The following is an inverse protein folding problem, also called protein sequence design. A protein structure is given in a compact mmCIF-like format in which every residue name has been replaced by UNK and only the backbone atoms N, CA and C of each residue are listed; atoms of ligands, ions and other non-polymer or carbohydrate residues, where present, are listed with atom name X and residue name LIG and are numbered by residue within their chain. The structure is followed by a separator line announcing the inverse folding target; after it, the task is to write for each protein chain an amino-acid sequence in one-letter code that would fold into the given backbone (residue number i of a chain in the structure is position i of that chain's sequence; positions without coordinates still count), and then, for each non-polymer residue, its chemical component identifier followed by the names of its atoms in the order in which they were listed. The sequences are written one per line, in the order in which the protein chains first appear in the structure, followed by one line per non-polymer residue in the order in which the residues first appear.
data_IF_980801006178
#
_entry.id   IF_980801006178
#
_cell.length_a   1.000
_cell.length_b   1.000
_cell.length_c   1.000
_cell.angle_alpha   90.00
_cell.angle_beta   90.00
_cell.angle_gamma   90.00
#
_symmetry.space_group_name_H-M   'P 1'
#
loop_
_entity.id
_entity.type
_entity.pdbx_description
1 polymer ?
#
# COMPACT_ATOMS: atom_id res chain seq x y z
N UNK A 1 -5.08 19.99 -1.62
CA UNK A 1 -4.09 19.95 -0.11
C UNK A 1 -4.26 20.81 0.94
N UNK A 2 -5.19 20.72 1.73
CA UNK A 2 -5.42 21.42 2.67
C UNK A 2 -3.89 22.47 3.70
N UNK A 3 -3.33 23.76 2.95
CA UNK A 3 -2.26 23.81 3.78
C UNK A 3 -2.38 24.32 5.18
N UNK A 4 -2.94 24.43 5.38
CA UNK A 4 -2.89 25.18 7.20
C UNK A 4 -3.17 23.19 7.87
N UNK A 5 -3.64 22.65 7.41
CA UNK A 5 -3.88 21.56 8.27
C UNK A 5 -2.00 20.76 7.94
N UNK A 6 -2.06 20.78 7.23
CA UNK A 6 -0.41 20.33 6.61
C UNK A 6 0.70 20.87 7.30
N UNK A 7 -0.04 22.61 7.64
CA UNK A 7 1.60 22.76 8.51
C UNK A 7 1.10 22.93 10.49
N UNK A 8 -0.10 22.84 10.68
CA UNK A 8 -0.44 22.21 11.49
C UNK A 8 0.16 21.31 12.41
N UNK A 9 0.20 19.74 11.08
CA UNK A 9 0.29 18.72 11.39
C UNK A 9 1.76 18.16 11.64
N UNK A 10 2.46 19.31 10.54
CA UNK A 10 3.95 19.07 10.31
C UNK A 10 4.79 19.64 11.34
N UNK A 11 4.30 21.19 12.15
CA UNK A 11 4.54 21.36 13.21
C UNK A 11 5.01 20.96 14.37
N UNK A 12 3.31 19.89 14.87
CA UNK A 12 3.70 18.88 16.27
C UNK A 12 4.21 17.86 15.99
N UNK A 13 4.35 17.43 14.63
CA UNK A 13 5.14 15.87 14.64
C UNK A 13 6.47 16.75 14.68
N UNK A 14 7.12 17.38 13.83
CA UNK A 14 8.53 18.24 14.31
C UNK A 14 9.00 17.83 16.08
N UNK A 15 8.33 18.15 16.62
CA UNK A 15 8.08 18.12 17.87
C UNK A 15 8.26 16.53 18.96
N UNK A 16 8.01 15.73 18.20
CA UNK A 16 8.08 14.45 19.12
C UNK A 16 9.60 14.28 19.25
N UNK A 17 9.62 13.20 20.49
CA UNK A 17 10.91 13.02 20.62
C UNK A 17 11.11 11.87 20.40
N UNK A 18 12.91 11.69 19.90
CA UNK A 18 12.99 10.59 19.38
C UNK A 18 12.63 8.94 19.98
N UNK A 19 12.00 9.13 21.13
CA UNK A 19 11.46 7.67 21.45
C UNK A 19 10.31 7.52 21.20
N UNK A 20 9.87 8.41 20.94
CA UNK A 20 8.19 8.15 20.33
C UNK A 20 7.58 7.36 19.81
N UNK A 21 7.83 6.94 18.56
CA UNK A 21 7.63 6.26 17.64
C UNK A 21 7.79 4.56 18.28
N UNK A 22 8.72 4.30 19.09
CA UNK A 22 9.20 2.89 19.91
C UNK A 22 8.43 2.86 21.03
N UNK A 23 7.67 4.16 22.00
CA UNK A 23 7.11 4.34 22.98
C UNK A 23 5.91 3.63 22.46
N UNK A 24 5.32 4.23 21.47
CA UNK A 24 3.62 4.20 20.94
C UNK A 24 3.64 2.54 20.94
N UNK A 25 4.68 1.96 19.89
CA UNK A 25 4.83 0.37 19.48
C UNK A 25 4.95 -0.18 20.41
N UNK A 26 5.74 0.11 21.92
CA UNK A 26 5.83 -0.78 22.77
C UNK A 26 4.39 -1.08 23.47
N UNK A 27 2.81 -0.01 23.19
CA UNK A 27 2.10 0.06 24.05
C UNK A 27 1.18 -0.24 23.16
N UNK A 28 1.29 -0.33 21.96
CA UNK A 28 0.36 -0.06 20.74
C UNK A 28 -1.08 -1.41 21.21
N UNK A 29 -0.82 -2.49 21.26
CA UNK A 29 -1.74 -3.83 21.55
C UNK A 29 -3.02 -3.07 22.96
N UNK A 30 -2.39 -2.53 23.64
CA UNK A 30 -3.00 -2.00 25.02
C UNK A 30 -4.05 -0.52 24.60
N UNK A 31 -3.20 0.08 23.63
CA UNK A 31 -3.85 1.19 22.99
C UNK A 31 -5.27 1.08 22.01
N UNK A 32 -5.04 -0.25 21.31
CA UNK A 32 -5.99 -1.03 19.78
C UNK A 32 -7.09 -1.07 21.29
N UNK A 33 -7.16 -2.12 22.15
CA UNK A 33 -7.94 -2.81 23.28
C UNK A 33 -8.54 -1.18 23.96
N UNK A 34 -8.05 -0.66 24.36
CA UNK A 34 -8.75 0.66 25.26
C UNK A 34 -9.56 1.26 23.86
N UNK A 35 -8.94 1.54 22.89
CA UNK A 35 -9.97 2.23 21.88
C UNK A 35 -11.43 1.09 21.32
N UNK A 36 -11.03 -0.37 20.91
CA UNK A 36 -11.75 -1.00 20.94
C UNK A 36 -12.67 -1.06 21.93
N UNK A 37 -12.17 -1.05 23.68
CA UNK A 37 -13.43 -0.83 24.27
C UNK A 37 -14.15 -0.26 24.44
N UNK A 38 -13.54 1.11 24.25
CA UNK A 38 -14.44 2.75 24.28
C UNK A 38 -15.32 2.40 23.34
N UNK A 39 -15.28 1.93 22.36
CA UNK A 39 -15.83 2.15 21.29
C UNK A 39 -17.19 1.44 21.50
N UNK A 40 -16.72 -0.24 21.68
CA UNK A 40 -17.59 -0.93 21.76
C UNK A 40 -18.27 -0.58 23.13
N UNK A 41 -17.92 -0.20 23.99
CA UNK A 41 -18.99 0.54 25.14
C UNK A 41 -20.41 1.06 24.87
N UNK A 42 -20.16 1.88 23.56
CA UNK A 42 -20.87 2.81 22.89
C UNK A 42 -22.57 2.42 21.99
N UNK A 43 -23.58 3.00 23.28
CA UNK A 43 -24.74 2.01 22.56
C UNK A 43 -25.24 2.47 21.54
N UNK A 44 -24.99 4.16 20.62
CA UNK A 44 -24.28 4.53 19.34
C UNK A 44 -23.77 3.84 18.63
N UNK A 45 -23.12 3.04 18.52
CA UNK A 45 -21.98 2.54 18.01
C UNK A 45 -22.35 1.88 16.59
N UNK A 46 -23.77 1.27 16.69
CA UNK A 46 -24.46 0.54 15.10
C UNK A 46 -24.84 1.99 14.36
N UNK A 47 -24.95 2.87 14.86
CA UNK A 47 -25.18 3.45 14.06
C UNK A 47 -24.26 4.64 13.81
N UNK A 48 -23.14 4.32 14.25
CA UNK A 48 -21.84 5.44 14.07
C UNK A 48 -21.25 4.19 12.71
N UNK A 49 -21.17 3.20 12.80
CA UNK A 49 -20.47 2.37 11.82
C UNK A 49 -21.64 1.79 10.71
N UNK A 50 -23.03 1.98 10.83
CA UNK A 50 -23.87 2.09 9.42
C UNK A 50 -23.98 0.13 9.13
N UNK A 51 -24.18 -0.24 10.11
CA UNK A 51 -24.66 -1.97 9.98
C UNK A 51 -24.89 -2.11 11.03
N UNK A 52 -26.39 -2.70 10.58
CA UNK A 52 -27.10 -3.94 11.88
C UNK A 52 -26.17 -5.73 11.71
N UNK A 53 -24.73 -5.47 12.24
CA UNK A 53 -24.20 -6.67 11.80
C UNK A 53 -22.71 -6.66 12.10
N UNK A 54 -22.32 -7.88 11.81
CA UNK A 54 -20.54 -8.17 12.11
C UNK A 54 -19.71 -7.60 11.16
N UNK A 55 -20.27 -7.12 10.22
CA UNK A 55 -19.16 -6.58 8.97
C UNK A 55 -18.90 -5.16 9.61
N UNK A 56 -19.66 -4.57 10.04
CA UNK A 56 -18.90 -3.18 10.56
C UNK A 56 -18.26 -3.16 11.37
N UNK A 57 -18.36 -4.09 12.39
CA UNK A 57 -17.49 -4.30 13.55
C UNK A 57 -16.07 -4.91 13.22
N UNK A 58 -16.24 -5.83 11.59
CA UNK A 58 -14.86 -6.72 11.30
C UNK A 58 -14.06 -5.80 10.85
N UNK A 59 -14.53 -4.20 9.88
CA UNK A 59 -14.47 -3.42 9.54
C UNK A 59 -13.59 -2.16 9.88
N UNK A 60 -14.25 -1.85 11.35
CA UNK A 60 -13.87 -1.11 12.65
C UNK A 60 -12.39 -2.55 13.60
N UNK A 61 -12.49 -2.97 13.57
CA UNK A 61 -11.56 -3.72 14.14
C UNK A 61 -9.91 -3.65 12.73
N UNK A 62 -10.34 -3.62 11.49
CA UNK A 62 -9.28 -3.95 10.39
C UNK A 62 -8.86 -2.30 10.59
N UNK A 63 -9.39 -1.36 10.28
CA UNK A 63 -9.04 0.07 10.55
C UNK A 63 -8.49 0.21 11.86
N UNK A 64 -8.54 -0.22 12.96
CA UNK A 64 -7.82 -0.08 14.28
C UNK A 64 -6.42 -0.54 14.23
N UNK A 65 -6.12 -2.05 13.41
CA UNK A 65 -4.70 -2.70 13.13
C UNK A 65 -4.30 -1.97 12.34
N UNK A 66 -4.73 -1.23 11.30
CA UNK A 66 -3.60 -0.09 10.13
C UNK A 66 -3.64 1.23 10.55
N UNK A 67 -4.78 2.01 11.68
CA UNK A 67 -4.29 2.87 12.70
C UNK A 67 -3.08 3.03 13.33
N UNK A 68 -3.23 1.89 13.94
CA UNK A 68 -2.17 1.87 14.92
C UNK A 68 -0.65 1.10 14.35
N UNK A 69 -0.43 0.82 13.12
CA UNK A 69 0.38 0.65 12.46
C UNK A 69 0.61 1.92 11.40
N UNK A 70 0.18 2.56 11.05
CA UNK A 70 0.21 3.78 10.41
C UNK A 70 0.66 4.82 11.00
N UNK A 71 0.29 5.23 12.26
CA UNK A 71 0.65 5.82 13.52
C UNK A 71 1.71 5.59 14.06
N UNK A 72 2.53 4.76 14.07
CA UNK A 72 3.70 4.06 13.88
C UNK A 72 4.85 4.46 13.01
N UNK A 73 4.56 4.65 12.14
CA UNK A 73 5.34 5.05 11.08
C UNK A 73 5.45 6.32 10.44
N UNK A 74 4.39 6.74 11.01
CA UNK A 74 3.94 8.56 10.72
C UNK A 74 4.98 9.10 11.98
N UNK A 75 5.07 8.98 13.32
CA UNK A 75 5.92 9.00 14.31
C UNK A 75 7.50 8.90 14.18
N UNK A 76 7.47 7.47 13.35
CA UNK A 76 8.61 7.26 13.18
C UNK A 76 9.60 8.39 11.88
N UNK A 77 8.65 8.88 10.73
CA UNK A 77 8.92 9.35 9.53
C UNK A 77 8.70 11.14 10.12
N UNK A 78 7.83 11.31 10.53
CA UNK A 78 7.45 12.53 10.92
C UNK A 78 6.55 13.85 10.14
N UNK A 79 6.17 12.98 8.95
CA UNK A 79 5.95 13.54 7.62
C UNK A 79 4.50 13.87 7.81
N UNK A 80 3.83 14.73 7.98
CA UNK A 80 2.20 15.09 7.41
C UNK A 80 1.65 14.85 6.68
N UNK A 81 2.36 14.66 5.13
CA UNK A 81 1.78 14.68 3.85
C UNK A 81 1.21 13.33 3.79
N UNK A 82 1.34 12.43 4.12
CA UNK A 82 1.00 10.78 3.80
C UNK A 82 0.20 11.27 4.92
N UNK A 83 0.12 11.54 6.38
CA UNK A 83 -0.83 11.36 7.26
C UNK A 83 -2.03 11.72 6.93
N UNK A 84 -2.01 12.99 6.24
CA UNK A 84 -3.45 13.82 5.70
C UNK A 84 -3.81 13.18 4.25
N UNK A 85 -3.20 12.46 3.24
CA UNK A 85 -3.68 11.81 2.18
C UNK A 85 -4.32 10.70 2.80
N UNK A 86 -3.59 10.01 4.11
CA UNK A 86 -4.32 9.01 4.24
C UNK A 86 -5.37 9.10 5.14
N UNK A 87 -5.61 9.92 6.07
CA UNK A 87 -6.83 10.48 6.92
C UNK A 87 -8.17 10.99 5.40
N UNK A 88 -7.70 11.37 4.43
CA UNK A 88 -8.70 11.73 3.48
C UNK A 88 -9.41 10.64 3.05
N UNK A 89 -8.50 9.93 2.60
CA UNK A 89 -8.36 8.50 2.08
C UNK A 89 -9.43 7.36 2.84
N UNK A 90 -9.07 6.94 4.41
CA UNK A 90 -9.91 6.49 5.49
C UNK A 90 -10.85 6.97 4.98
N UNK A 91 -11.34 8.38 5.33
CA UNK A 91 -12.44 8.67 5.84
C UNK A 91 -13.75 8.68 4.41
N UNK A 92 -12.98 9.10 3.25
CA UNK A 92 -13.76 8.72 1.95
C UNK A 92 -14.10 7.44 2.16
N UNK A 93 -12.96 6.46 1.77
CA UNK A 93 -13.72 4.86 1.84
C UNK A 93 -14.62 4.08 3.15
N UNK A 94 -14.68 4.80 4.05
CA UNK A 94 -15.52 4.32 5.06
C UNK A 94 -16.92 4.87 5.40
N UNK A 95 -17.13 6.25 4.64
CA UNK A 95 -18.29 7.06 4.70
C UNK A 95 -18.74 6.66 3.44
N UNK A 96 -18.13 6.14 2.18
CA UNK A 96 -18.70 5.61 1.16
C UNK A 96 -19.29 4.00 1.43
N UNK A 97 -19.22 3.35 2.66
CA UNK A 97 -19.75 2.25 3.26
C UNK A 97 -20.54 2.07 4.18
N UNK A 98 -21.53 3.52 4.55
CA UNK A 98 -22.09 3.54 5.42
C UNK A 98 -21.25 4.43 6.74
N UNK A 99 -20.04 4.34 7.12
CA UNK A 99 -19.37 4.86 8.22
C UNK A 99 -20.56 6.02 8.48
N UNK A 100 -20.62 6.19 9.60
CA UNK A 100 -20.96 7.98 10.41
C UNK A 100 -19.83 9.21 10.11
N UNK A 101 -19.60 9.84 9.10
CA UNK A 101 -18.32 10.96 9.82
C UNK A 101 -18.30 10.95 11.23
N UNK A 102 -19.16 11.37 11.90
CA UNK A 102 -18.76 11.38 13.24
C UNK A 102 -17.90 10.13 13.87
N UNK A 103 -17.89 8.75 13.43
CA UNK A 103 -17.23 7.58 14.22
C UNK A 103 -16.00 8.40 14.08
N UNK A 104 -15.16 8.72 13.02
CA UNK A 104 -13.74 8.99 13.16
C UNK A 104 -12.93 10.09 13.94
N UNK A 105 -13.89 11.09 14.27
CA UNK A 105 -14.07 12.15 15.31
C UNK A 105 -13.67 11.70 16.55
N UNK A 106 -14.71 10.41 16.87
CA UNK A 106 -14.90 9.88 18.44
C UNK A 106 -14.02 8.92 18.51
N UNK A 107 -13.72 8.03 17.26
CA UNK A 107 -12.64 7.27 17.16
C UNK A 107 -11.17 7.72 17.47
N UNK A 108 -10.82 9.34 16.98
CA UNK A 108 -9.68 9.71 17.53
C UNK A 108 -9.21 10.34 19.09
N UNK A 109 -10.32 11.18 19.20
CA UNK A 109 -10.64 11.07 20.88
C UNK A 109 -10.05 9.90 22.04
N UNK A 110 -10.87 8.75 21.15
CA UNK A 110 -10.25 7.44 21.60
C UNK A 110 -9.19 7.01 21.81
N UNK A 111 -8.65 7.56 20.82
CA UNK A 111 -6.83 7.18 20.44
C UNK A 111 -6.18 8.34 21.21
N UNK A 112 -6.53 9.35 21.88
CA UNK A 112 -6.05 10.06 22.24
C UNK A 112 -5.92 10.27 23.74
N UNK A 113 -7.20 9.53 24.53
CA UNK A 113 -7.37 9.28 25.41
C UNK A 113 -6.28 8.01 25.78
N UNK A 114 -6.13 7.34 24.95
CA UNK A 114 -5.81 5.70 25.19
C UNK A 114 -4.48 6.08 24.96
N UNK A 115 -3.45 6.70 24.31
CA UNK A 115 -2.08 7.14 24.45
C UNK A 115 -1.84 8.10 25.85
N UNK A 116 -3.01 8.55 26.26
CA UNK A 116 -2.73 9.47 27.79
C UNK A 116 -2.29 8.82 29.04
N UNK A 117 -3.57 7.36 28.74
CA UNK A 117 -3.46 6.18 29.95
C UNK A 117 -2.07 5.45 29.90
N UNK A 118 -1.57 5.03 28.88
CA UNK A 118 -0.57 4.05 28.25
C UNK A 118 0.59 4.37 28.16
N UNK A 119 0.68 5.49 26.81
CA UNK A 119 1.96 5.82 26.51
C UNK A 119 2.88 5.96 27.41
N UNK A 120 4.35 5.47 27.61
CA UNK A 120 5.14 6.67 28.64
C UNK A 120 4.72 8.15 28.49
N UNK A 121 5.09 8.83 30.19
CA UNK A 121 4.39 9.98 30.19
C UNK A 121 5.97 10.77 29.19
N UNK A 122 7.25 10.54 29.01
CA UNK A 122 7.86 11.93 28.10
C UNK A 122 7.87 11.65 26.98
N UNK A 123 6.66 10.70 26.37
CA UNK A 123 6.02 10.82 24.83
C UNK A 123 4.58 10.81 25.03
N UNK A 124 3.97 10.11 25.84
CA UNK A 124 2.70 10.68 25.50
C UNK A 124 2.17 12.28 25.50
N UNK A 125 2.42 12.81 25.79
CA UNK A 125 2.02 15.24 25.92
C UNK A 125 2.34 15.03 24.30
N UNK A 126 3.04 15.02 23.60
CA UNK A 126 3.52 14.87 22.15
C UNK A 126 3.14 14.10 21.27
N UNK A 127 2.76 13.00 21.72
CA UNK A 127 1.63 11.97 21.23
C UNK A 127 0.47 12.57 21.36
N UNK A 128 -0.01 12.69 21.88
CA UNK A 128 -1.63 13.63 22.22
C UNK A 128 -1.93 14.64 21.59
N UNK A 129 -0.42 15.53 21.70
CA UNK A 129 -0.67 16.76 20.66
C UNK A 129 -0.97 16.22 19.42
N UNK A 130 0.03 15.66 18.30
CA UNK A 130 -0.30 15.39 17.17
C UNK A 130 -1.88 14.51 17.21
N UNK A 131 -2.41 14.05 18.29
CA UNK A 131 -4.02 13.28 17.88
C UNK A 131 -4.81 14.46 18.00
N UNK A 132 -4.47 15.31 19.00
CA UNK A 132 -5.20 16.94 19.28
C UNK A 132 -5.59 17.51 17.65
N UNK A 133 -4.42 17.57 17.29
CA UNK A 133 -4.32 18.43 15.86
C UNK A 133 -4.61 17.47 14.91
N UNK A 134 -5.00 16.24 14.57
CA UNK A 134 -5.85 15.16 13.74
C UNK A 134 -7.78 16.02 13.98
N UNK A 135 -7.81 16.05 14.91
CA UNK A 135 -8.92 16.10 15.51
C UNK A 135 -9.33 17.74 14.90
N UNK A 136 -8.71 18.84 15.10
CA UNK A 136 -8.98 19.87 14.88
C UNK A 136 -9.12 20.44 13.53
N UNK A 137 -8.22 19.16 12.53
CA UNK A 137 -8.18 19.09 11.12
C UNK A 137 -9.28 18.62 10.78
N UNK A 138 -10.03 17.70 11.38
CA UNK A 138 -11.06 16.82 11.02
C UNK A 138 -12.32 17.61 10.22
N UNK A 139 -12.44 18.37 10.58
CA UNK A 139 -14.04 19.40 9.92
C UNK A 139 -13.39 19.66 8.46
N UNK A 140 -12.45 19.81 8.64
CA UNK A 140 -11.97 20.03 6.89
C UNK A 140 -11.29 18.76 5.63
N UNK A 141 -11.23 18.22 6.41
CA UNK A 141 -10.26 16.86 6.15
C UNK A 141 -11.64 15.97 5.77
N UNK A 142 -12.75 16.20 6.46
CA UNK A 142 -13.78 15.04 6.00
C UNK A 142 -14.65 16.11 4.78
N UNK A 143 -14.65 17.18 5.07
CA UNK A 143 -15.14 18.13 4.02
C UNK A 143 -14.59 17.73 2.69
N UNK A 144 -13.65 17.83 2.61
CA UNK A 144 -12.51 16.75 1.60
C UNK A 144 -12.92 16.04 0.90
N UNK A 145 -12.72 14.96 1.62
CA UNK A 145 -13.19 13.29 1.55
C UNK A 145 -14.80 13.83 1.13
N UNK A 146 -15.48 13.75 1.77
CA UNK A 146 -16.92 14.39 0.91
C UNK A 146 -17.14 15.23 -0.29
N UNK A 147 -15.85 16.13 -0.39
CA UNK A 147 -16.24 16.59 -1.99
C UNK A 147 -15.69 15.30 -3.02
N UNK A 148 -16.35 15.36 -3.93
CA UNK A 148 -15.75 14.41 -5.26
C UNK A 148 -14.54 15.65 -5.37
N UNK A 149 -13.30 14.05 -5.22
CA UNK A 149 -12.07 15.29 -5.76
C UNK A 149 -12.16 16.06 -7.33
N UNK A 150 -12.43 17.38 -7.40
CA UNK A 150 -12.50 18.07 -8.38
C UNK A 150 -10.80 17.52 -9.07
N UNK A 151 -11.06 17.20 -10.35
CA UNK A 151 -9.68 16.53 -10.90
C UNK A 151 -9.18 14.81 -10.52
N UNK A 152 -10.51 14.35 -9.92
CA UNK A 152 -10.68 12.98 -10.30
C UNK A 152 -11.73 12.72 -11.09
N UNK A 153 -11.68 13.53 -12.39
CA UNK A 153 -11.56 12.66 -13.40
C UNK A 153 -11.61 11.31 -13.89
N UNK A 154 -12.27 10.82 -14.09
CA UNK A 154 -12.46 9.52 -14.68
C UNK A 154 -11.00 9.56 -15.73
N UNK A 155 -10.15 8.95 -15.11
CA UNK A 155 -8.64 8.88 -15.54
C UNK A 155 -8.95 8.25 -16.53
N UNK A 156 -9.02 9.34 -17.83
CA UNK A 156 -9.70 9.13 -19.29
C UNK A 156 -8.85 7.66 -19.59
N UNK A 157 -9.51 6.18 -19.27
CA UNK A 157 -8.70 5.16 -19.62
C UNK A 157 -9.23 5.11 -21.07
N UNK A 158 -7.55 4.55 -21.60
CA UNK A 158 -7.98 4.15 -23.31
C UNK A 158 -9.48 3.47 -22.97
N UNK A 159 -9.65 3.10 -24.56
CA UNK A 159 -10.79 2.10 -24.79
C UNK A 159 -10.52 0.45 -24.46
N UNK A 160 -9.21 -0.09 -24.30
CA UNK A 160 -8.90 -1.41 -23.98
C UNK A 160 -8.97 -1.15 -22.93
N UNK A 161 -8.12 -0.94 -21.70
CA UNK A 161 -8.15 -0.43 -20.36
C UNK A 161 -9.72 -0.30 -19.85
N UNK A 162 -10.59 0.05 -20.31
CA UNK A 162 -11.82 0.40 -20.19
C UNK A 162 -12.83 -0.94 -20.78
N UNK A 163 -12.21 -1.21 -21.48
CA UNK A 163 -13.04 -2.89 -22.18
C UNK A 163 -12.93 -3.76 -20.97
N UNK A 164 -11.38 -3.95 -20.34
CA UNK A 164 -11.16 -4.96 -19.74
C UNK A 164 -11.43 -4.55 -18.28
N UNK A 165 -11.57 -3.22 -17.91
CA UNK A 165 -11.92 -3.13 -16.75
C UNK A 165 -13.69 -3.43 -16.71
N UNK A 166 -14.20 -3.08 -17.48
CA UNK A 166 -15.58 -4.00 -17.77
C UNK A 166 -16.13 -5.48 -17.84
N UNK A 167 -14.98 -5.90 -18.40
CA UNK A 167 -15.46 -7.39 -18.30
C UNK A 167 -14.80 -7.93 -16.46
N UNK A 168 -14.07 -7.48 -16.11
CA UNK A 168 -13.49 -7.80 -14.83
C UNK A 168 -14.22 -7.18 -13.72
N UNK A 169 -15.58 -6.05 -13.82
CA UNK A 169 -16.25 -5.63 -12.82
C UNK A 169 -17.71 -6.95 -13.31
N UNK A 170 -18.16 -6.92 -14.54
CA UNK A 170 -18.61 -8.46 -15.00
C UNK A 170 -18.13 -9.60 -14.11
N UNK A 171 -16.92 -9.98 -13.45
CA UNK A 171 -16.64 -11.05 -13.41
C UNK A 171 -16.51 -12.03 -14.66
N UNK A 172 -16.71 -11.54 -15.62
CA UNK A 172 -16.47 -12.33 -16.43
C UNK A 172 -15.09 -12.48 -16.78
N UNK A 173 -14.38 -14.27 -16.69
CA UNK A 173 -12.96 -14.37 -16.73
C UNK A 173 -12.77 -14.68 -18.74
N UNK A 174 -13.86 -15.22 -18.77
CA UNK A 174 -14.04 -15.62 -20.63
C UNK A 174 -13.65 -14.41 -21.50
N UNK A 175 -14.32 -13.41 -20.96
CA UNK A 175 -14.20 -11.93 -21.81
C UNK A 175 -13.06 -11.02 -21.83
N UNK A 176 -12.24 -11.46 -20.05
CA UNK A 176 -11.17 -10.88 -19.91
C UNK A 176 -10.30 -11.50 -20.63
N UNK A 177 -10.19 -12.78 -20.92
CA UNK A 177 -9.29 -13.68 -21.45
C UNK A 177 -9.16 -13.34 -23.24
N UNK A 178 -10.05 -13.43 -23.80
CA UNK A 178 -10.83 -12.92 -25.14
C UNK A 178 -9.87 -11.55 -25.01
N UNK A 179 -10.24 -10.72 -24.35
CA UNK A 179 -9.40 -9.09 -24.60
C UNK A 179 -8.32 -9.56 -24.39
N UNK A 180 -7.79 -10.27 -23.73
CA UNK A 180 -5.74 -10.07 -23.50
C UNK A 180 -5.67 -10.70 -24.66
N UNK A 181 -5.93 -12.15 -25.45
CA UNK A 181 -5.85 -12.64 -26.73
C UNK A 181 -5.46 -12.19 -27.64
N UNK A 182 -7.09 -11.14 -27.66
CA UNK A 182 -6.78 -9.93 -29.25
C UNK A 182 -5.81 -9.05 -29.32
N UNK A 183 -5.27 -8.80 -28.20
CA UNK A 183 -4.55 -7.30 -27.95
C UNK A 183 -2.87 -7.96 -27.56
N UNK A 184 -2.84 -9.56 -27.44
CA UNK A 184 -1.45 -9.83 -27.12
C UNK A 184 -1.29 -10.93 -27.86
N UNK A 185 -0.78 -10.50 -29.04
CA UNK A 185 -0.27 -11.08 -30.09
C UNK A 185 1.05 -12.02 -30.36
N UNK A 186 1.76 -11.45 -29.00
CA UNK A 186 3.20 -12.29 -29.21
C UNK A 186 3.81 -11.80 -27.83
N UNK A 187 5.08 -12.81 -26.99
CA UNK A 187 5.67 -12.02 -25.86
C UNK A 187 5.58 -10.73 -25.77
N UNK A 188 6.06 -10.04 -26.68
CA UNK A 188 6.89 -8.60 -27.15
C UNK A 188 5.43 -7.60 -26.19
N UNK A 189 4.25 -7.76 -26.75
CA UNK A 189 3.33 -7.32 -26.15
C UNK A 189 2.95 -7.52 -25.03
N UNK A 190 3.20 -8.07 -23.98
CA UNK A 190 2.88 -8.80 -22.54
C UNK A 190 3.02 -7.43 -21.79
N UNK A 191 4.33 -7.15 -22.11
CA UNK A 191 4.69 -6.24 -21.11
C UNK A 191 3.53 -4.46 -21.32
N UNK A 192 3.72 -4.88 -22.38
CA UNK A 192 2.22 -3.74 -22.91
C UNK A 192 1.25 -3.49 -22.60
N UNK A 193 0.63 -4.64 -22.50
CA UNK A 193 -0.64 -4.79 -21.96
C UNK A 193 -0.71 -4.79 -20.67
N UNK A 194 0.44 -5.60 -19.72
CA UNK A 194 0.33 -5.13 -18.52
C UNK A 194 0.47 -3.36 -17.69
N UNK A 195 1.08 -3.02 -18.32
CA UNK A 195 1.87 -1.76 -17.88
C UNK A 195 0.87 -0.43 -18.56
N UNK A 196 -0.13 -0.36 -19.85
CA UNK A 196 -0.53 0.30 -20.31
C UNK A 196 -2.13 -0.16 -20.39
N UNK A 197 -2.86 -1.49 -20.16
CA UNK A 197 -3.84 -2.23 -19.85
C UNK A 197 -4.78 -2.33 -18.82
N UNK A 198 -3.62 -3.34 -18.25
CA UNK A 198 -4.14 -4.16 -16.91
C UNK A 198 -3.68 -3.14 -15.96
N UNK A 199 -2.68 -2.34 -15.90
CA UNK A 199 -2.52 -1.66 -14.26
C UNK A 199 -3.48 -0.43 -14.47
N UNK A 200 -4.09 0.14 -15.57
CA UNK A 200 -4.81 1.45 -15.58
C UNK A 200 -5.98 0.99 -15.30
N UNK A 201 -6.87 -0.37 -15.23
CA UNK A 201 -7.90 -1.19 -15.44
C UNK A 201 -8.18 -1.49 -13.68
N UNK A 202 -7.10 -2.22 -13.06
CA UNK A 202 -6.81 -1.98 -11.74
C UNK A 202 -6.99 -1.19 -10.76
N UNK A 203 -6.28 -0.17 -11.20
CA UNK A 203 -6.00 1.18 -10.68
C UNK A 203 -7.40 1.67 -10.28
N UNK A 204 -8.34 1.46 -11.11
CA UNK A 204 -9.31 2.21 -11.78
C UNK A 204 -10.86 1.40 -10.89
N UNK A 205 -10.16 -0.06 -10.83
CA UNK A 205 -11.42 -0.99 -10.18
C UNK A 205 -10.78 -0.87 -8.41
N UNK A 206 -9.75 -0.12 -7.88
CA UNK A 206 -9.00 0.39 -6.86
C UNK A 206 -9.93 1.43 -6.42
N UNK A 207 -10.48 2.41 -6.91
CA UNK A 207 -10.63 3.76 -6.93
C UNK A 207 -12.25 3.16 -6.87
N UNK A 208 -12.99 2.67 -7.68
CA UNK A 208 -14.32 2.03 -7.79
C UNK A 208 -14.73 1.39 -6.00
N UNK A 209 -13.96 0.56 -5.88
CA UNK A 209 -14.15 0.31 -4.42
C UNK A 209 -13.68 1.01 -3.12
N UNK A 210 -12.53 2.05 -3.06
CA UNK A 210 -12.18 3.55 -2.33
C UNK A 210 -13.79 3.76 -2.09
N UNK A 211 -14.72 4.30 -3.17
CA UNK A 211 -15.75 4.90 -3.95
C UNK A 211 -16.88 4.21 -3.05
N UNK A 212 -16.79 3.32 -2.72
CA UNK A 212 -18.13 1.94 -2.43
C UNK A 212 -18.69 1.64 -3.66
N UNK A 213 -18.51 1.82 -4.72
CA UNK A 213 -18.75 1.58 -6.02
C UNK A 213 -18.75 0.02 -5.93
N UNK A 214 -17.75 -0.67 -5.83
CA UNK A 214 -18.07 -1.97 -5.88
C UNK A 214 -17.34 -2.60 -4.32
N UNK A 215 -17.87 -3.94 -4.36
CA UNK A 215 -18.06 -4.13 -2.66
C UNK A 215 -16.20 -4.84 -2.84
N UNK A 216 -16.24 -5.32 -1.52
CA UNK A 216 -14.99 -6.15 -1.12
C UNK A 216 -14.68 -7.02 -1.93
N UNK A 217 -16.13 -8.17 -1.98
CA UNK A 217 -15.79 -9.48 -3.12
C UNK A 217 -15.59 -9.52 -4.59
N UNK A 218 -16.07 -8.24 -5.15
CA UNK A 218 -16.07 -8.26 -6.64
C UNK A 218 -14.55 -7.51 -6.85
N UNK A 219 -13.88 -6.64 -5.87
CA UNK A 219 -12.80 -6.32 -5.91
C UNK A 219 -11.53 -7.38 -6.02
N UNK A 220 -12.05 -8.75 -4.66
CA UNK A 220 -11.04 -10.02 -4.64
C UNK A 220 -11.25 -10.65 -6.17
N UNK A 221 -11.98 -11.04 -6.33
CA UNK A 221 -12.81 -11.84 -7.54
C UNK A 221 -12.25 -11.05 -9.10
N UNK A 222 -12.39 -9.98 -9.05
CA UNK A 222 -11.36 -9.04 -10.03
C UNK A 222 -9.97 -9.47 -10.07
N UNK A 223 -9.30 -9.10 -9.03
CA UNK A 223 -8.08 -9.51 -9.02
C UNK A 223 -7.86 -10.79 -9.64
N UNK A 224 -8.81 -11.45 -8.89
CA UNK A 224 -8.35 -13.15 -9.13
C UNK A 224 -8.32 -13.48 -10.43
N UNK A 225 -9.46 -13.18 -11.00
CA UNK A 225 -9.35 -13.15 -12.75
C UNK A 225 -7.84 -12.56 -13.84
N UNK A 226 -7.47 -11.40 -13.27
CA UNK A 226 -6.32 -10.55 -13.18
C UNK A 226 -4.98 -11.44 -13.45
N UNK A 227 -4.51 -12.25 -11.91
CA UNK A 227 -3.64 -13.09 -11.79
C UNK A 227 -3.73 -14.41 -13.19
N UNK A 228 -5.30 -15.05 -12.60
CA UNK A 228 -5.60 -16.23 -14.05
C UNK A 228 -4.28 -15.35 -15.31
N UNK A 229 -5.29 -14.40 -16.00
CA UNK A 229 -4.58 -13.70 -16.97
C UNK A 229 -3.07 -13.49 -17.23
N UNK A 230 -2.83 -13.27 -16.07
CA UNK A 230 -1.10 -12.99 -16.18
C UNK A 230 -0.48 -14.85 -16.30
N UNK A 231 -0.89 -15.72 -15.31
CA UNK A 231 -0.93 -17.18 -15.46
C UNK A 231 -0.50 -17.65 -16.93
N UNK A 232 -2.12 -17.52 -17.64
CA UNK A 232 -2.41 -18.01 -18.93
C UNK A 232 -0.83 -17.34 -20.04
N UNK A 233 -0.76 -16.41 -19.88
CA UNK A 233 0.01 -15.68 -20.78
C UNK A 233 1.86 -15.95 -20.61
N UNK A 234 2.00 -16.27 -19.10
CA UNK A 234 3.50 -16.42 -18.45
C UNK A 234 4.42 -17.72 -19.25
N UNK A 235 3.73 -18.84 -19.99
CA UNK A 235 4.51 -19.81 -20.89
C UNK A 235 5.15 -19.12 -21.73
N UNK A 236 4.49 -18.22 -22.55
CA UNK A 236 4.75 -17.13 -23.78
C UNK A 236 6.18 -16.19 -23.78
N UNK A 237 6.31 -15.46 -22.17
CA UNK A 237 7.70 -15.52 -21.59
C UNK A 237 8.69 -15.96 -21.22
N UNK A 238 8.41 -17.34 -20.57
CA UNK A 238 9.33 -18.33 -20.61
C UNK A 238 10.06 -18.45 -21.51
N UNK A 239 8.91 -18.71 -22.72
CA UNK A 239 9.58 -19.45 -24.05
C UNK A 239 10.07 -18.35 -24.67
N UNK A 240 10.03 -17.26 -24.75
CA UNK A 240 10.67 -15.98 -25.36
C UNK A 240 12.16 -16.02 -24.99
N UNK A 241 12.90 -16.02 -26.45
CA UNK A 241 14.66 -15.67 -26.41
C UNK A 241 15.07 -14.51 -26.26
N UNK A 242 15.78 -14.50 -25.40
CA UNK A 242 16.18 -12.99 -24.87
C UNK A 242 17.52 -13.05 -24.00
N UNK A 243 17.96 -12.12 -24.19
CA UNK A 243 19.61 -11.87 -23.56
C UNK A 243 19.92 -12.34 -22.18
N UNK A 244 20.65 -12.54 -21.80
CA UNK A 244 20.85 -12.97 -19.91
C UNK A 244 21.40 -11.67 -19.54
N UNK A 245 20.88 -11.25 -18.07
CA UNK A 245 21.40 -10.25 -17.74
C UNK A 245 21.60 -10.55 -16.65
N UNK A 246 21.33 -11.29 -16.24
CA UNK A 246 22.05 -11.75 -14.59
C UNK A 246 20.20 -12.27 -13.48
N UNK A 247 20.43 -12.17 -12.23
CA UNK A 247 19.47 -13.07 -11.19
C UNK A 247 19.00 -11.90 -10.35
N UNK A 248 17.47 -11.73 -9.84
CA UNK A 248 17.43 -11.07 -8.51
C UNK A 248 16.18 -11.62 -8.11
N UNK A 249 15.89 -11.21 -6.88
CA UNK A 249 15.09 -11.37 -5.85
C UNK A 249 14.16 -10.09 -5.69
N UNK A 250 12.99 -10.63 -5.86
CA UNK A 250 11.86 -9.66 -6.15
C UNK A 250 10.66 -10.02 -4.83
N UNK A 251 10.60 -9.42 -4.37
CA UNK A 251 9.53 -9.19 -3.37
C UNK A 251 8.64 -8.17 -3.03
N UNK A 252 7.32 -8.55 -2.02
CA UNK A 252 6.91 -6.98 -1.47
C UNK A 252 7.36 -6.89 -0.05
N UNK A 253 6.76 -6.13 0.61
CA UNK A 253 7.24 -5.36 2.33
C UNK A 253 6.52 -6.81 3.00
N UNK A 254 6.91 -6.75 3.89
CA UNK A 254 6.05 -7.42 4.80
C UNK A 254 5.24 -7.25 5.56
N UNK A 255 3.97 -8.50 5.67
CA UNK A 255 2.29 -7.88 6.02
C UNK A 255 1.95 -6.38 4.60
N UNK A 256 2.78 -6.79 3.16
CA UNK A 256 1.88 -6.20 2.02
C UNK A 256 1.10 -7.38 1.21
N UNK A 257 -0.36 -6.63 1.31
CA UNK A 257 -1.07 -7.93 0.20
C UNK A 257 -1.17 -7.56 -1.62
N UNK A 258 -0.70 -6.61 -1.74
CA UNK A 258 -0.95 -6.17 -2.75
C UNK A 258 0.50 -6.39 -3.86
N UNK A 259 -0.04 -7.82 -4.63
CA UNK A 259 1.02 -8.64 -4.81
C UNK A 259 0.76 -8.19 -6.47
N UNK A 260 -0.42 -7.87 -7.30
CA UNK A 260 -0.09 -8.54 -8.58
C UNK A 260 0.59 -7.01 -9.61
N UNK A 261 0.67 -6.08 -8.98
CA UNK A 261 1.96 -4.98 -9.40
C UNK A 261 2.96 -5.40 -9.44
N UNK A 262 3.70 -5.69 -8.19
CA UNK A 262 4.97 -6.57 -8.50
C UNK A 262 5.21 -7.73 -9.17
N UNK A 263 4.31 -8.74 -9.46
CA UNK A 263 3.81 -9.46 -10.36
C UNK A 263 3.98 -9.24 -12.02
N UNK A 264 3.73 -8.19 -12.42
CA UNK A 264 3.97 -7.55 -13.37
C UNK A 264 5.26 -6.78 -14.15
N UNK A 265 5.80 -6.50 -12.74
CA UNK A 265 7.10 -6.09 -12.74
C UNK A 265 7.97 -6.87 -12.99
N UNK A 266 7.87 -8.61 -12.40
CA UNK A 266 8.80 -9.36 -12.26
C UNK A 266 8.25 -10.05 -13.91
N UNK A 267 7.09 -10.28 -13.97
CA UNK A 267 6.87 -10.89 -16.02
C UNK A 267 7.96 -9.84 -16.60
N UNK A 268 7.72 -8.06 -16.74
CA UNK A 268 8.45 -7.34 -17.73
C UNK A 268 10.11 -7.13 -17.65
N UNK A 269 10.29 -7.83 -16.12
CA UNK A 269 12.24 -7.90 -16.02
C UNK A 269 12.25 -9.81 -16.58
N UNK A 270 11.54 -10.41 -16.68
CA UNK A 270 11.87 -11.61 -17.08
C UNK A 270 11.60 -11.69 -18.40
N UNK A 271 10.76 -10.80 -19.46
CA UNK A 271 10.76 -10.20 -20.75
C UNK A 271 12.07 -9.78 -21.36
N UNK A 272 12.33 -8.77 -20.41
CA UNK A 272 14.10 -8.14 -20.41
C UNK A 272 15.29 -8.77 -20.58
N UNK A 273 15.03 -9.86 -19.86
CA UNK A 273 16.17 -11.32 -19.40
C UNK A 273 16.70 -11.36 -18.38
N UNK A 274 15.87 -10.88 -17.02
CA UNK A 274 16.42 -11.26 -16.18
C UNK A 274 16.06 -12.59 -15.67
N UNK A 275 16.54 -13.17 -14.68
CA UNK A 275 16.22 -14.25 -14.06
C UNK A 275 15.51 -13.90 -12.47
N UNK A 276 14.08 -14.05 -12.54
CA UNK A 276 13.44 -13.10 -11.45
C UNK A 276 12.80 -14.56 -10.02
N UNK A 277 13.70 -14.34 -9.17
CA UNK A 277 12.98 -15.14 -8.31
C UNK A 277 12.42 -14.08 -7.48
N UNK A 278 10.56 -14.86 -8.01
CA UNK A 278 9.29 -13.73 -7.38
C UNK A 278 9.18 -14.38 -6.43
N UNK A 279 8.78 -13.98 -4.81
CA UNK A 279 8.30 -14.55 -3.97
C UNK A 279 7.08 -14.55 -3.64
N UNK A 280 6.50 -13.78 -3.85
CA UNK A 280 4.90 -13.34 -3.28
C UNK A 280 4.70 -12.26 -2.51
N UNK A 281 3.95 -12.06 -1.66
CA UNK A 281 3.18 -12.00 -0.48
C UNK A 281 3.86 -13.06 1.24
N UNK A 282 3.77 -12.15 1.70
CA UNK A 282 3.98 -12.88 3.03
C UNK A 282 5.46 -13.72 3.04
N UNK A 283 6.46 -13.74 2.49
CA UNK A 283 7.79 -13.98 2.57
C UNK A 283 8.42 -13.74 3.87
N UNK A 284 8.79 -14.70 4.81
CA UNK A 284 9.69 -13.70 6.11
C UNK A 284 10.96 -13.57 5.30
N UNK A 285 11.55 -12.84 6.35
CA UNK A 285 12.74 -11.61 5.44
C UNK A 285 13.86 -13.03 5.67
N UNK A 286 13.99 -13.84 6.51
CA UNK A 286 15.25 -14.59 6.58
C UNK A 286 15.00 -15.59 5.27
N UNK A 287 13.92 -15.98 4.96
CA UNK A 287 13.63 -16.62 3.78
C UNK A 287 14.45 -15.65 2.36
N UNK A 288 13.86 -14.66 2.56
CA UNK A 288 14.58 -13.46 1.57
C UNK A 288 16.00 -13.39 1.10
N UNK A 289 16.31 -13.40 2.67
CA UNK A 289 17.99 -13.53 2.91
C UNK A 289 18.75 -15.06 2.41
N UNK A 290 18.37 -16.12 2.41
CA UNK A 290 18.55 -17.34 2.01
C UNK A 290 18.60 -17.41 0.97
N UNK A 291 17.63 -17.19 0.21
CA UNK A 291 17.23 -16.73 -1.30
C UNK A 291 18.59 -15.75 -1.92
N UNK A 292 18.60 -15.18 -1.67
CA UNK A 292 19.66 -14.29 -1.54
C UNK A 292 21.33 -15.03 -2.05
N UNK A 293 21.39 -15.46 -0.91
CA UNK A 293 22.84 -16.21 -0.23
C UNK A 293 23.08 -17.66 -1.22
N UNK A 294 21.75 -18.15 -1.60
CA UNK A 294 21.52 -19.28 -1.94
C UNK A 294 21.67 -19.64 -3.60
N UNK A 295 21.39 -18.51 -4.30
CA UNK A 295 21.54 -18.25 -6.02
C UNK A 295 22.75 -17.35 -6.17
N UNK A 296 23.36 -16.79 -5.53
CA UNK A 296 24.46 -15.67 -5.18
C UNK A 296 24.34 -14.66 -5.77
N UNK A 297 22.79 -14.03 -5.23
CA UNK A 297 22.42 -12.61 -6.25
C UNK A 297 22.60 -11.71 -5.21
N UNK A 298 23.02 -10.59 -5.99
CA UNK A 298 22.91 -8.97 -4.92
C UNK A 298 22.19 -7.57 -5.86
N UNK A 299 20.87 -8.11 -6.20
CA UNK A 299 19.97 -7.71 -6.62
C UNK A 299 18.65 -7.80 -6.13
N UNK A 300 17.88 -6.86 -4.99
CA UNK A 300 17.01 -7.06 -4.49
C UNK A 300 15.97 -5.84 -4.31
N UNK A 301 14.38 -6.59 -5.41
CA UNK A 301 13.56 -5.47 -5.49
C UNK A 301 12.41 -5.83 -4.68
N UNK A 302 12.08 -4.30 -3.81
CA UNK A 302 10.82 -4.87 -2.75
C UNK A 302 10.02 -3.75 -3.24
N UNK A 303 8.68 -4.77 -3.54
CA UNK A 303 7.12 -3.71 -3.72
C UNK A 303 6.71 -2.98 -2.38
N UNK A 304 6.03 -1.75 -2.05
CA UNK A 304 5.33 -1.49 -1.05
C UNK A 304 4.39 -0.83 -1.48
N UNK A 305 3.22 -1.31 -1.14
CA UNK A 305 2.10 0.11 -1.57
C UNK A 305 1.52 0.77 -1.20
N UNK A 306 1.06 0.23 0.50
CA UNK A 306 0.46 0.78 1.72
C UNK A 306 1.68 1.34 2.50
N UNK A 307 1.24 2.66 2.84
CA UNK A 307 2.41 3.77 3.22
C UNK A 307 2.82 2.95 4.64
N UNK A 308 1.81 2.39 5.65
CA UNK A 308 2.16 2.22 6.67
C UNK A 308 3.08 0.59 7.07
N UNK A 309 3.88 0.51 5.79
CA UNK A 309 4.38 -0.60 4.89
C UNK A 309 5.73 -0.16 5.12
N UNK A 310 6.02 0.85 5.21
CA UNK A 310 7.79 1.64 4.56
C UNK A 310 8.58 1.22 5.88
N UNK A 311 8.27 1.11 7.52
CA UNK A 311 9.46 0.77 8.42
C UNK A 311 9.16 -0.78 8.15
N UNK A 312 9.02 -1.55 7.68
CA UNK A 312 8.49 -2.54 7.16
C UNK A 312 9.65 -3.30 6.64
N UNK A 313 9.61 -2.63 5.26
CA UNK A 313 10.44 -2.40 4.49
C UNK A 313 11.80 -1.77 4.73
N UNK A 314 11.90 -0.63 5.48
CA UNK A 314 13.27 -0.74 5.83
C UNK A 314 14.04 -1.63 6.85
N UNK A 315 13.08 -2.36 7.98
CA UNK A 315 13.54 -3.68 8.65
C UNK A 315 14.28 -4.63 7.51
N UNK A 316 13.70 -4.74 6.85
CA UNK A 316 13.39 -5.64 6.07
C UNK A 316 15.34 -5.76 5.04
N UNK A 317 15.02 -4.39 4.40
CA UNK A 317 16.33 -3.85 3.95
C UNK A 317 17.55 -4.35 4.97
N UNK A 318 17.32 -3.38 6.39
CA UNK A 318 18.17 -3.60 7.29
C UNK A 318 19.00 -4.98 7.62
N UNK A 319 17.98 -6.07 7.65
CA UNK A 319 18.02 -7.43 8.32
C UNK A 319 18.75 -7.90 6.66
N UNK A 320 18.39 -8.03 5.82
CA UNK A 320 18.66 -8.67 4.90
C UNK A 320 20.40 -8.03 4.47
N UNK A 321 20.17 -7.04 4.34
CA UNK A 321 22.04 -6.61 4.24
C UNK A 321 22.69 -6.90 5.46
N UNK A 322 22.22 -7.00 6.64
CA UNK A 322 22.61 -7.56 7.44
C UNK A 322 23.33 -9.42 7.52
N UNK A 323 22.62 -9.65 7.25
CA UNK A 323 22.55 -11.22 6.61
C UNK A 323 23.62 -11.69 5.94
N UNK A 324 23.61 -10.62 4.90
CA UNK A 324 23.98 -11.34 3.63
C UNK A 324 25.31 -11.27 4.02
N UNK A 325 25.52 -9.80 4.67
CA UNK A 325 27.50 -9.17 4.75
C UNK A 325 28.37 -9.14 3.25
N UNK A 326 27.46 -8.92 2.27
CA UNK A 326 28.10 -8.35 0.71
C UNK A 326 27.36 -7.32 0.08
N UNK A 327 27.67 -6.91 -0.64
CA UNK A 327 26.80 -5.82 -1.29
C UNK A 327 25.63 -5.77 -2.11
N UNK A 328 24.57 -5.48 -2.00
CA UNK A 328 23.68 -6.02 -2.33
C UNK A 328 22.79 -4.53 -2.88
N UNK A 329 22.52 -4.43 -4.29
CA UNK A 329 21.67 -3.46 -4.80
C UNK A 329 20.06 -3.10 -3.96
N UNK A 330 19.68 -2.55 -3.54
CA UNK A 330 18.13 -2.50 -3.32
C UNK A 330 17.45 -1.43 -4.33
N UNK A 331 16.38 -2.16 -4.94
CA UNK A 331 15.26 -1.30 -5.76
C UNK A 331 14.16 -0.97 -4.93
N UNK A 332 13.30 -0.39 -4.54
CA UNK A 332 11.79 -0.27 -4.24
C UNK A 332 11.22 0.40 -4.84
N UNK A 333 10.02 -0.17 -4.85
CA UNK A 333 8.57 0.44 -5.98
C UNK A 333 7.47 0.57 -5.18
N UNK A 334 6.03 1.18 -6.11
CA UNK A 334 4.93 0.73 -5.76
C UNK A 334 4.84 2.21 -5.12
N UNK A 335 2.91 2.70 -4.42
CA UNK A 335 2.25 3.62 -4.28
C UNK A 335 2.94 4.30 -2.76
N UNK A 336 3.52 3.56 -1.87
CA UNK A 336 4.04 4.11 -0.77
C UNK A 336 5.23 5.09 -0.86
N UNK A 337 5.44 4.88 -2.31
CA UNK A 337 6.97 6.04 -2.16
C UNK A 337 7.18 6.92 -3.61
N UNK A 338 5.61 7.22 -3.90
CA UNK A 338 5.13 7.73 -4.70
C UNK A 338 5.20 9.45 -4.02
N UNK A 339 5.39 10.84 -4.56
CA UNK A 339 5.77 11.92 -4.39
C UNK A 339 7.02 12.54 -3.64
N UNK A 340 7.59 13.03 -2.64
CA UNK A 340 8.43 13.36 -1.91
C UNK A 340 8.66 12.28 -0.82
N UNK A 341 8.27 10.74 -0.46
CA UNK A 341 8.62 10.05 0.25
C UNK A 341 9.79 9.60 0.47
N UNK A 342 10.87 9.51 1.48
CA UNK A 342 11.77 9.14 1.71
C UNK A 342 12.76 7.60 1.38
N UNK A 343 12.36 7.44 0.18
CA UNK A 343 12.55 6.14 0.09
C UNK A 343 14.45 5.57 0.13
N UNK A 344 15.59 6.97 0.52
CA UNK A 344 16.60 6.94 0.11
C UNK A 344 16.73 6.53 1.74
N UNK A 345 15.88 7.35 2.46
CA UNK A 345 16.38 7.12 4.05
C UNK A 345 15.72 5.66 4.43
N UNK A 346 15.51 4.99 3.92
CA UNK A 346 15.30 3.37 4.48
C UNK A 346 15.92 2.67 4.34
N UNK A 347 17.21 2.98 3.63
CA UNK A 347 18.45 2.07 2.89
C UNK A 347 18.32 1.67 1.60
N UNK A 348 17.48 1.90 0.74
CA UNK A 348 17.19 1.82 -0.46
C UNK A 348 18.16 2.47 -1.65
N UNK A 349 18.60 2.01 -2.66
CA UNK A 349 19.79 2.56 -3.70
C UNK A 349 19.15 3.06 -4.89
N UNK A 350 17.72 2.29 -5.20
CA UNK A 350 17.23 3.00 -5.88
C UNK A 350 15.53 3.03 -6.36
N UNK A 351 14.82 3.34 -6.65
CA UNK A 351 13.64 3.78 -6.71
C UNK A 351 13.01 3.50 -7.77
N UNK A 352 12.12 2.60 -8.27
CA UNK A 352 11.03 2.69 -9.60
C UNK A 352 9.70 2.89 -9.57
N UNK A 353 8.85 3.94 -9.91
CA UNK A 353 7.75 4.21 -10.05
C UNK A 353 6.86 3.36 -10.68
N UNK A 354 7.56 2.76 -11.50
CA UNK A 354 6.48 1.59 -12.30
C UNK A 354 7.33 0.81 -13.03
N UNK A 355 6.95 -0.32 -14.06
CA UNK A 355 7.50 -1.15 -14.38
C UNK A 355 8.86 -1.03 -14.89
N UNK A 356 8.44 -0.33 -16.52
CA UNK A 356 9.33 0.68 -17.08
C UNK A 356 10.85 1.16 -17.17
N UNK A 357 10.50 1.71 -15.75
CA UNK A 357 11.32 2.50 -15.07
C UNK A 357 12.47 1.18 -14.49
N UNK A 358 11.75 0.46 -14.17
CA UNK A 358 12.50 -0.70 -13.42
C UNK A 358 13.12 -1.39 -14.02
N UNK A 359 13.03 -2.18 -14.89
CA UNK A 359 13.50 -2.43 -16.77
C UNK A 359 14.56 -1.62 -17.08
N UNK A 360 14.41 -0.39 -17.14
CA UNK A 360 15.61 0.60 -17.39
C UNK A 360 16.42 0.53 -16.38
N UNK A 361 16.36 0.78 -15.35
CA UNK A 361 16.76 1.15 -13.93
C UNK A 361 18.54 -0.29 -13.89
N UNK A 362 17.46 -1.39 -14.12
CA UNK A 362 18.31 -2.40 -14.11
C UNK A 362 18.86 -3.56 -15.08
N UNK A 363 18.59 -2.65 -16.25
CA UNK A 363 19.40 -2.81 -17.75
C UNK A 363 21.11 -1.94 -17.21
N UNK A 364 21.02 -1.10 -16.21
CA UNK A 364 22.30 -0.33 -16.12
C UNK A 364 23.46 -0.91 -14.55
N UNK A 365 22.16 -1.68 -14.47
CA UNK A 365 23.16 -2.57 -13.26
C UNK A 365 23.65 -4.28 -13.47
N UNK A 366 23.12 -4.60 -14.41
CA UNK A 366 23.48 -5.89 -14.91
C UNK A 366 25.06 -5.53 -15.60
N UNK A 367 25.53 -6.47 -14.62
CA UNK A 367 27.04 -6.87 -14.80
C UNK A 367 27.74 -8.44 -13.91
#
# INVERSE_FOLDING_TARGET
MNCDSLCKLATVLSRLPPAAAGDYLAAVDLLRQAVDAALQARPDLPALIGTEGTDGIEAMDANHVNHARFMTSVFAQRDAAPLIDTMIYIYSSYISRGFSPNYFHIELECWAEAVTAHVPLGSAGAIGDVYRTMIDCYPALVSQAAQEPEGNSEVALDDRARRLLEALLALDAGASLAHARGEIAGPEAISGYWTQVMAPALHELGRRWERGLVSVGQKHLATAIAQQLMTVFYPMILGHPRPRRGCLVLTVSPGELHEVGPRMVADCLELDGWNVIYTGASMPTDGIAALLHQHGVNVLAVGTTMYFNIPQTERLIAQVRHQLGRPLTVIVGGRAFAGNSPWSSIGADLFAPDANTAVAMLRHHAT
#
